data_IF_006448280936
#
_entry.id   IF_006448280936
#
_cell.length_a   1.000
_cell.length_b   1.000
_cell.length_c   1.000
_cell.angle_alpha   90.00
_cell.angle_beta   90.00
_cell.angle_gamma   90.00
#
_symmetry.space_group_name_H-M   'P 1'
#
loop_
_entity.id
_entity.type
_entity.pdbx_description
1 polymer ?
#
# COMPACT_ATOMS: atom_id res chain seq x y z
N UNK A 1 5.36 -22.59 4.76
CA UNK A 1 5.61 -22.72 5.97
C UNK A 1 6.50 -23.77 5.99
N UNK A 2 7.55 -24.25 6.87
CA UNK A 2 8.47 -25.37 6.97
C UNK A 2 8.41 -26.47 5.83
N UNK A 3 8.46 -26.01 4.75
CA UNK A 3 8.72 -26.32 3.51
C UNK A 3 7.56 -26.84 2.75
N UNK A 4 6.59 -26.73 3.42
CA UNK A 4 5.12 -26.94 2.65
C UNK A 4 4.25 -25.99 1.78
N UNK A 5 3.80 -25.77 0.46
CA UNK A 5 3.02 -25.31 -0.05
C UNK A 5 2.27 -25.63 0.19
N UNK A 6 1.03 -23.68 0.32
CA UNK A 6 -0.07 -24.05 1.29
C UNK A 6 -1.05 -23.60 -0.10
N UNK A 7 -2.63 -24.33 -0.44
CA UNK A 7 -3.50 -24.07 -1.16
C UNK A 7 -4.61 -23.37 -0.74
N UNK A 8 -5.09 -22.04 -1.39
CA UNK A 8 -5.77 -21.15 -0.83
C UNK A 8 -7.21 -20.76 -1.06
N UNK A 9 -8.12 -21.01 -0.80
CA UNK A 9 -9.65 -20.82 -1.34
C UNK A 9 -10.33 -19.54 -0.13
N UNK A 10 -11.43 -19.15 -0.79
CA UNK A 10 -12.24 -18.31 0.12
C UNK A 10 -12.98 -19.01 1.08
N UNK A 11 -12.77 -18.74 1.78
CA UNK A 11 -13.79 -19.79 3.61
C UNK A 11 -15.05 -18.63 3.76
N UNK A 12 -14.69 -17.70 3.86
CA UNK A 12 -15.51 -16.11 4.23
C UNK A 12 -15.34 -14.73 4.18
N UNK A 13 -16.34 -14.07 4.92
CA UNK A 13 -15.88 -12.83 5.11
C UNK A 13 -16.01 -12.16 6.51
N UNK A 14 -15.03 -11.70 6.82
CA UNK A 14 -15.00 -10.91 8.46
C UNK A 14 -14.42 -9.48 7.94
N UNK A 15 -15.27 -8.56 8.71
CA UNK A 15 -15.19 -7.10 8.25
C UNK A 15 -15.01 -6.68 7.31
N UNK A 16 -15.80 -7.01 6.32
CA UNK A 16 -15.64 -6.77 4.64
C UNK A 16 -14.02 -7.16 3.93
N UNK A 17 -13.36 -8.05 4.48
CA UNK A 17 -12.04 -8.73 4.57
C UNK A 17 -12.23 -10.39 4.18
N UNK A 18 -11.47 -10.83 2.99
CA UNK A 18 -11.42 -12.43 3.56
C UNK A 18 -10.87 -12.85 4.15
N UNK A 19 -11.37 -14.48 4.61
CA UNK A 19 -10.67 -14.99 5.31
C UNK A 19 -10.58 -16.64 4.24
N UNK A 20 -9.55 -16.81 3.97
CA UNK A 20 -9.10 -18.01 3.36
C UNK A 20 -8.81 -19.09 4.46
N UNK A 21 -9.14 -20.34 3.24
CA UNK A 21 -8.98 -21.50 4.28
C UNK A 21 -7.14 -22.51 3.21
N UNK A 22 -6.68 -22.97 4.46
CA UNK A 22 -6.14 -24.06 3.36
C UNK A 22 -6.11 -25.02 3.24
N UNK A 23 -5.80 -26.08 2.30
CA UNK A 23 -6.53 -27.21 1.78
C UNK A 23 -5.63 -28.22 2.71
N UNK A 24 -4.49 -28.15 2.85
CA UNK A 24 -3.19 -28.91 3.26
C UNK A 24 -3.56 -28.77 5.33
N UNK A 25 -4.53 -27.87 5.86
CA UNK A 25 -4.78 -28.02 7.48
C UNK A 25 -5.90 -27.80 7.27
N UNK A 26 -6.92 -27.27 6.89
CA UNK A 26 -7.98 -26.62 6.97
C UNK A 26 -7.69 -25.30 7.75
N UNK A 27 -6.97 -24.42 7.85
CA UNK A 27 -6.76 -23.65 8.77
C UNK A 27 -7.22 -22.27 8.28
N UNK A 28 -8.35 -21.20 9.00
CA UNK A 28 -7.81 -19.92 8.37
C UNK A 28 -7.37 -19.01 8.32
N UNK A 29 -7.17 -18.06 7.28
CA UNK A 29 -6.55 -17.44 7.35
C UNK A 29 -6.85 -15.68 6.96
N UNK A 30 -6.59 -14.54 8.00
CA UNK A 30 -6.80 -13.20 7.58
C UNK A 30 -6.28 -12.36 6.42
N UNK A 31 -6.96 -12.17 5.81
CA UNK A 31 -6.15 -11.50 4.39
C UNK A 31 -5.53 -10.51 5.05
N UNK A 32 -5.72 -9.43 6.06
CA UNK A 32 -5.02 -8.43 5.87
C UNK A 32 -3.91 -8.35 6.70
N UNK A 33 -3.98 -9.24 7.80
CA UNK A 33 -2.53 -9.96 8.73
C UNK A 33 -1.75 -10.60 7.56
N UNK A 34 -2.28 -11.59 7.32
CA UNK A 34 -1.37 -12.94 6.89
C UNK A 34 -1.84 -13.67 7.91
N UNK A 35 -2.08 -13.64 8.72
CA UNK A 35 -2.12 -14.44 10.06
C UNK A 35 -2.96 -15.77 10.05
N UNK A 36 -2.85 -16.56 10.44
CA UNK A 36 -3.81 -17.65 10.85
C UNK A 36 -4.38 -17.64 12.44
N UNK A 37 -6.10 -17.42 11.73
CA UNK A 37 -6.78 -17.14 12.87
C UNK A 37 -7.31 -18.32 13.91
N UNK A 38 -8.00 -19.21 13.15
CA UNK A 38 -8.55 -20.72 13.09
C UNK A 38 -7.62 -21.86 12.68
N UNK A 39 -7.72 -23.14 13.86
CA UNK A 39 -7.20 -24.02 13.37
C UNK A 39 -5.49 -24.71 13.73
N UNK A 40 -4.84 -25.60 13.03
CA UNK A 40 -3.77 -26.56 13.51
C UNK A 40 -2.61 -25.04 12.81
N UNK A 41 -2.61 -24.05 12.69
CA UNK A 41 -1.67 -23.39 12.48
C UNK A 41 -1.88 -22.04 12.99
N UNK A 42 -2.97 -22.28 13.77
CA UNK A 42 -3.52 -20.32 14.91
C UNK A 42 -2.18 -19.50 15.24
N UNK A 43 -1.96 -18.44 14.71
CA UNK A 43 -1.10 -17.49 15.20
C UNK A 43 0.21 -17.60 14.95
N UNK A 44 0.30 -18.09 13.61
CA UNK A 44 1.10 -18.28 12.46
C UNK A 44 1.05 -17.38 11.97
N UNK A 45 1.61 -16.36 10.91
CA UNK A 45 1.59 -15.62 10.09
C UNK A 45 2.82 -16.12 8.78
N UNK A 46 1.89 -15.62 7.52
CA UNK A 46 2.70 -15.48 6.22
C UNK A 46 3.75 -14.42 6.65
N UNK A 47 4.70 -14.70 5.68
CA UNK A 47 5.45 -13.37 5.28
C UNK A 47 5.35 -12.83 4.63
N UNK A 48 5.08 -11.54 4.96
CA UNK A 48 4.97 -10.36 4.08
C UNK A 48 5.78 -9.59 2.82
N UNK A 49 5.46 -10.31 1.80
CA UNK A 49 5.86 -9.74 0.87
C UNK A 49 5.50 -7.98 0.31
N UNK A 50 6.59 -6.86 0.20
CA UNK A 50 5.82 -5.86 -1.10
C UNK A 50 5.56 -5.96 -2.07
N UNK A 51 4.04 -5.55 -2.17
CA UNK A 51 3.34 -5.26 -3.35
C UNK A 51 3.04 -4.32 -3.78
N UNK A 52 2.01 -3.70 -5.16
CA UNK A 52 2.00 -3.26 -5.23
C UNK A 52 0.79 -3.24 -6.11
N UNK A 53 0.11 -1.91 -5.41
CA UNK A 53 -1.75 -1.68 -6.51
C UNK A 53 -1.31 -0.23 -6.91
N UNK A 54 -1.36 -0.39 -8.60
CA UNK A 54 -1.10 0.45 -9.60
C UNK A 54 -2.15 -0.14 -10.93
N UNK A 55 -2.49 1.07 -11.37
CA UNK A 55 -3.41 1.28 -12.42
C UNK A 55 -2.44 0.26 -13.54
N UNK A 56 -3.17 -0.31 -14.41
CA UNK A 56 -3.20 -1.44 -15.62
C UNK A 56 -1.61 -0.21 -16.67
N UNK A 57 -2.16 1.04 -16.47
CA UNK A 57 -1.59 2.05 -17.46
C UNK A 57 -0.15 1.66 -17.10
N UNK A 58 0.07 2.19 -15.46
CA UNK A 58 1.64 2.05 -14.61
C UNK A 58 2.11 1.13 -15.03
N UNK A 59 1.37 -0.22 -14.42
CA UNK A 59 2.06 -1.87 -14.62
C UNK A 59 2.64 -1.80 -16.34
N UNK A 60 1.43 -1.45 -17.78
CA UNK A 60 2.05 -1.73 -18.60
C UNK A 60 3.34 -0.61 -19.40
N UNK A 61 3.56 0.43 -18.81
CA UNK A 61 4.48 1.13 -18.96
C UNK A 61 5.95 0.53 -18.33
N UNK A 62 5.40 0.43 -17.23
CA UNK A 62 6.88 -0.95 -16.50
C UNK A 62 7.12 -2.10 -16.61
N UNK A 63 6.04 -2.57 -17.37
CA UNK A 63 6.13 -4.55 -17.87
C UNK A 63 5.45 -4.09 -19.27
N UNK A 64 6.32 -3.64 -20.39
CA UNK A 64 5.16 -3.64 -21.83
C UNK A 64 5.16 -4.74 -22.51
N UNK A 65 5.75 -5.70 -22.14
CA UNK A 65 5.61 -7.26 -22.61
C UNK A 65 4.60 -7.89 -21.77
N UNK A 66 3.60 -7.43 -20.83
CA UNK A 66 2.73 -8.32 -19.78
C UNK A 66 1.83 -9.07 -20.87
N UNK A 67 1.81 -10.00 -20.42
CA UNK A 67 0.20 -10.60 -20.72
C UNK A 67 -1.06 -10.26 -19.73
N UNK A 68 -2.03 -10.83 -20.15
CA UNK A 68 -3.49 -10.39 -19.59
C UNK A 68 -4.12 -11.72 -20.07
N UNK A 69 -4.70 -12.24 -18.84
CA UNK A 69 -5.55 -13.41 -19.02
C UNK A 69 -7.24 -12.87 -19.66
N UNK A 70 -7.13 -13.39 -20.35
CA UNK A 70 -8.28 -13.36 -21.48
C UNK A 70 -9.95 -13.98 -20.40
N UNK A 71 -10.69 -13.07 -20.24
CA UNK A 71 -11.59 -13.55 -19.83
C UNK A 71 -12.57 -14.88 -20.31
N UNK A 72 -13.02 -15.49 -19.37
CA UNK A 72 -13.80 -16.84 -20.81
C UNK A 72 -15.10 -16.04 -20.33
N UNK A 73 -16.11 -16.35 -22.07
CA UNK A 73 -16.82 -15.89 -22.64
C UNK A 73 -18.22 -15.91 -21.36
N UNK A 74 -18.30 -17.54 -20.73
CA UNK A 74 -19.46 -17.20 -19.62
C UNK A 74 -19.18 -16.53 -18.54
N UNK A 75 -18.03 -16.53 -17.78
CA UNK A 75 -17.29 -14.92 -16.70
C UNK A 75 -17.93 -13.95 -16.55
N UNK A 76 -18.22 -13.14 -17.90
CA UNK A 76 -18.15 -11.88 -18.33
C UNK A 76 -19.43 -11.45 -17.55
N UNK A 77 -20.61 -11.97 -17.30
CA UNK A 77 -21.68 -11.61 -16.25
C UNK A 77 -21.41 -11.77 -14.63
N UNK A 78 -20.37 -12.64 -14.20
CA UNK A 78 -19.26 -11.89 -12.96
C UNK A 78 -18.72 -11.44 -12.55
N UNK A 79 -18.12 -10.67 -13.63
CA UNK A 79 -17.36 -9.17 -13.39
C UNK A 79 -18.10 -7.91 -13.23
N UNK A 80 -17.42 -7.38 -12.04
CA UNK A 80 -18.43 -6.42 -11.34
C UNK A 80 -18.24 -5.01 -12.51
N UNK A 81 -19.41 -4.01 -12.83
CA UNK A 81 -19.64 -2.98 -13.22
C UNK A 81 -18.03 -2.23 -13.04
N UNK A 82 -17.56 -1.05 -13.75
CA UNK A 82 -16.68 -0.43 -14.15
C UNK A 82 -16.62 0.47 -12.68
N UNK A 83 -17.55 0.86 -12.17
CA UNK A 83 -17.85 2.05 -11.37
C UNK A 83 -17.76 1.05 -9.82
N UNK A 84 -17.85 -0.36 -9.23
CA UNK A 84 -18.38 -1.20 -8.24
C UNK A 84 -17.17 -0.41 -7.13
N UNK A 85 -15.90 0.32 -7.45
CA UNK A 85 -15.52 0.92 -6.20
C UNK A 85 -16.22 2.12 -5.62
N UNK A 86 -17.20 2.75 -6.45
CA UNK A 86 -18.01 3.74 -5.97
C UNK A 86 -19.00 3.10 -5.33
N UNK A 87 -19.57 1.86 -5.69
CA UNK A 87 -20.91 1.12 -4.83
C UNK A 87 -20.22 0.77 -3.55
N UNK A 88 -18.84 -0.14 -3.87
CA UNK A 88 -18.62 -0.36 -2.26
C UNK A 88 -18.23 0.92 -1.11
N UNK A 89 -18.30 2.33 -1.95
CA UNK A 89 -17.73 3.15 -0.92
C UNK A 89 -19.04 3.61 0.22
N UNK A 90 -20.51 3.22 -0.65
CA UNK A 90 -21.54 3.96 -0.52
C UNK A 90 -22.00 2.62 0.75
N UNK A 91 -21.76 1.45 0.88
CA UNK A 91 -21.81 0.13 1.56
C UNK A 91 -21.71 1.08 3.35
N UNK A 92 -22.96 0.73 3.72
CA UNK A 92 -22.97 0.77 5.64
C UNK A 92 -21.00 0.08 6.03
N UNK A 93 -20.40 0.44 6.73
CA UNK A 93 -19.31 -0.59 7.66
C UNK A 93 -19.99 -1.17 8.80
N UNK A 94 -19.56 -2.31 8.74
CA UNK A 94 -19.91 -3.73 9.41
C UNK A 94 -19.54 -2.95 11.04
N UNK A 95 -18.26 -2.31 11.10
CA UNK A 95 -17.42 -2.18 12.36
C UNK A 95 -17.84 -1.17 13.04
N UNK A 96 -17.97 -0.93 13.82
CA UNK A 96 -17.95 0.99 14.26
C UNK A 96 -17.00 1.28 14.76
N UNK A 97 -16.46 3.01 14.34
CA UNK A 97 -15.06 3.16 14.74
C UNK A 97 -15.93 4.39 16.13
N UNK A 98 -14.78 4.64 16.69
CA UNK A 98 -14.48 5.75 17.28
C UNK A 98 -15.03 7.28 16.65
N UNK A 99 -16.22 8.13 17.20
CA UNK A 99 -16.82 9.23 16.46
C UNK A 99 -16.35 10.18 16.34
N UNK A 100 -14.74 9.85 17.47
CA UNK A 100 -13.58 10.61 18.26
C UNK A 100 -12.61 10.99 16.86
N UNK A 101 -12.85 9.75 16.44
CA UNK A 101 -11.20 9.87 14.91
C UNK A 101 -11.46 10.98 14.30
N UNK A 102 -10.64 11.61 14.05
CA UNK A 102 -10.39 12.14 12.78
C UNK A 102 -10.72 12.19 11.26
N UNK A 103 -10.92 10.72 11.39
CA UNK A 103 -11.18 10.44 9.97
C UNK A 103 -12.65 9.54 9.92
N UNK A 104 -13.29 9.62 9.14
CA UNK A 104 -14.76 9.13 8.76
C UNK A 104 -14.62 7.40 8.14
N UNK A 105 -15.60 6.71 8.08
CA UNK A 105 -15.88 5.32 8.15
C UNK A 105 -14.39 4.63 7.01
N UNK A 106 -14.56 5.49 5.71
CA UNK A 106 -14.60 5.73 4.81
C UNK A 106 -14.18 6.44 3.86
N UNK A 107 -12.80 7.10 4.76
CA UNK A 107 -12.02 7.79 4.46
C UNK A 107 -10.72 6.48 4.01
N UNK A 108 -10.25 6.98 2.26
CA UNK A 108 -9.16 6.02 1.97
C UNK A 108 -7.83 6.41 2.74
N UNK A 109 -7.23 5.70 3.26
CA UNK A 109 -5.67 5.86 3.82
C UNK A 109 -5.00 4.93 3.00
N UNK A 110 -3.62 5.56 3.01
CA UNK A 110 -2.57 4.38 3.10
C UNK A 110 -1.87 4.07 4.20
N UNK A 111 -1.98 2.73 5.03
CA UNK A 111 -1.56 2.26 5.66
C UNK A 111 -0.31 1.26 5.68
N UNK A 112 0.87 1.82 6.37
CA UNK A 112 2.33 1.56 6.89
C UNK A 112 2.34 1.05 7.68
N UNK A 113 3.22 -0.54 8.10
CA UNK A 113 3.62 -0.73 9.52
C UNK A 113 4.64 -0.98 9.29
N UNK A 114 5.75 -0.61 10.74
CA UNK A 114 7.20 -1.52 10.94
C UNK A 114 7.08 -1.62 12.06
N UNK A 115 7.82 -2.89 12.07
CA UNK A 115 7.55 -3.40 13.30
C UNK A 115 6.43 -3.55 13.89
N UNK A 116 6.38 -2.81 15.20
CA UNK A 116 5.05 -2.86 16.33
C UNK A 116 4.09 -1.38 15.98
N UNK A 117 4.73 -0.59 14.64
CA UNK A 117 4.54 1.17 14.77
C UNK A 117 3.46 0.63 13.74
N UNK A 118 2.46 1.34 13.91
CA UNK A 118 1.51 1.20 12.66
C UNK A 118 1.27 3.00 12.02
N UNK A 119 0.95 3.42 10.80
CA UNK A 119 0.74 4.88 10.51
C UNK A 119 -0.39 4.74 9.39
N UNK A 120 -1.00 5.34 9.47
CA UNK A 120 -2.32 5.92 8.44
C UNK A 120 -1.64 7.37 7.58
N UNK A 121 -2.06 7.17 6.12
CA UNK A 121 -1.40 8.44 5.10
C UNK A 121 -2.84 8.92 4.86
N UNK A 122 -3.99 9.55 5.28
CA UNK A 122 -5.40 9.88 4.17
C UNK A 122 -4.91 10.13 2.97
N UNK A 123 -5.35 9.74 2.05
CA UNK A 123 -5.75 9.72 0.78
C UNK A 123 -5.60 11.21 0.28
N UNK A 124 -6.03 11.79 1.13
CA UNK A 124 -6.63 13.71 0.69
C UNK A 124 -4.92 14.25 1.41
N UNK A 125 -4.15 14.09 2.03
CA UNK A 125 -2.87 14.22 2.38
C UNK A 125 -1.89 13.69 1.38
N UNK A 126 -2.07 12.59 0.92
CA UNK A 126 -0.78 12.56 -0.21
C UNK A 126 -1.11 13.37 -1.51
N UNK A 127 -2.45 13.34 -1.45
CA UNK A 127 -2.69 13.99 -3.29
C UNK A 127 -2.07 15.55 -2.70
N UNK A 128 -2.29 16.28 -1.63
CA UNK A 128 -2.06 17.45 -0.88
C UNK A 128 -0.31 17.51 -0.86
N UNK A 129 0.22 16.64 -0.54
CA UNK A 129 1.67 16.58 -0.40
C UNK A 129 2.20 15.25 -0.81
N UNK A 130 2.77 15.17 -2.38
CA UNK A 130 3.54 14.65 -2.83
C UNK A 130 4.81 14.55 -3.53
N UNK A 131 5.51 14.11 -2.84
CA UNK A 131 5.76 12.53 -2.06
C UNK A 131 5.68 13.01 -0.46
N UNK A 132 4.90 12.24 0.42
CA UNK A 132 5.30 12.47 1.25
C UNK A 132 6.16 11.65 2.24
N UNK A 133 7.24 12.74 2.96
CA UNK A 133 8.61 12.24 3.80
C UNK A 133 8.73 12.05 4.79
N UNK A 134 8.23 10.93 5.73
CA UNK A 134 8.29 10.90 7.25
C UNK A 134 9.27 10.07 7.39
N UNK A 135 9.25 9.25 9.17
CA UNK A 135 9.98 8.19 9.62
C UNK A 135 8.54 7.47 10.22
N UNK A 136 9.23 5.81 10.80
CA UNK A 136 7.64 5.18 10.97
C UNK A 136 8.51 4.07 11.63
N UNK A 137 8.75 4.70 13.16
CA UNK A 137 9.42 3.84 13.76
C UNK A 137 11.25 4.21 13.74
N UNK A 138 12.46 3.19 13.85
CA UNK A 138 13.24 3.80 12.86
C UNK A 138 13.27 3.71 11.12
N UNK A 139 12.28 3.54 10.63
CA UNK A 139 12.09 3.52 9.06
C UNK A 139 12.05 4.89 8.54
N UNK A 140 13.38 5.31 7.83
CA UNK A 140 12.67 6.34 7.59
C UNK A 140 11.91 6.24 5.79
N UNK A 141 10.71 7.38 5.63
CA UNK A 141 9.52 6.30 4.66
C UNK A 141 9.41 7.09 3.92
N UNK A 142 9.10 7.18 2.62
CA UNK A 142 8.66 7.66 1.31
C UNK A 142 7.59 6.92 1.09
N UNK A 143 5.90 7.39 0.88
CA UNK A 143 4.90 7.34 0.41
C UNK A 143 4.87 8.02 -0.69
N UNK A 144 4.76 7.62 -1.72
CA UNK A 144 4.83 8.29 -3.44
C UNK A 144 3.49 7.84 -4.23
N UNK A 145 2.61 8.39 -4.42
CA UNK A 145 1.85 8.69 -5.38
C UNK A 145 2.15 9.16 -7.03
N UNK A 146 1.60 7.85 -7.83
CA UNK A 146 2.44 8.38 -9.35
C UNK A 146 1.12 9.68 -9.83
N UNK A 147 1.87 10.01 -11.06
CA UNK A 147 1.35 11.26 -11.75
C UNK A 147 -0.58 10.81 -12.26
N UNK A 148 -0.66 9.53 -12.05
CA UNK A 148 -1.89 8.93 -12.06
C UNK A 148 -3.32 9.45 -11.05
N UNK A 149 -2.23 9.91 -10.43
CA UNK A 149 -3.31 9.89 -9.03
C UNK A 149 -3.93 9.28 -8.26
N UNK A 150 -3.53 7.41 -8.67
CA UNK A 150 -4.40 6.02 -8.01
C UNK A 150 -2.98 5.20 -7.69
N UNK A 151 -2.38 5.41 -8.38
CA UNK A 151 -0.64 4.35 -8.25
C UNK A 151 -0.40 5.18 -7.13
N UNK A 152 0.12 4.20 -5.96
CA UNK A 152 0.92 4.30 -4.90
C UNK A 152 2.03 3.06 -4.81
N UNK A 153 3.13 3.63 -4.16
CA UNK A 153 4.10 2.84 -4.01
C UNK A 153 4.82 3.64 -2.34
N UNK A 154 5.01 2.77 -1.64
CA UNK A 154 6.23 3.17 -0.33
C UNK A 154 7.56 2.26 -0.12
N UNK A 155 8.61 3.64 0.39
CA UNK A 155 9.53 2.81 0.22
C UNK A 155 10.65 2.97 1.36
N UNK A 156 11.82 2.84 2.05
CA UNK A 156 12.79 3.17 2.20
C UNK A 156 13.53 4.13 1.95
N UNK A 157 13.64 4.64 2.85
CA UNK A 157 14.77 5.96 2.08
C UNK A 157 16.24 5.69 2.15
N UNK A 158 16.45 4.67 2.49
CA UNK A 158 18.02 4.32 2.94
C UNK A 158 18.64 3.68 1.27
N UNK A 159 19.80 3.81 1.12
CA UNK A 159 20.58 3.52 -0.37
C UNK A 159 21.67 4.16 0.16
N UNK A 160 22.66 2.71 0.26
CA UNK A 160 24.60 2.79 0.69
C UNK A 160 24.51 2.99 2.28
N UNK A 161 24.04 2.77 3.29
CA UNK A 161 23.82 3.12 4.61
C UNK A 161 23.45 5.01 4.62
N UNK A 162 22.73 5.47 3.76
CA UNK A 162 22.25 7.03 4.01
C UNK A 162 20.87 7.79 3.92
N UNK A 163 20.06 8.56 4.43
CA UNK A 163 19.22 8.13 4.17
C UNK A 163 18.59 9.65 3.01
N UNK A 164 18.07 9.35 1.86
CA UNK A 164 17.86 10.06 1.13
C UNK A 164 16.46 11.46 1.48
N UNK A 165 16.69 12.38 1.42
CA UNK A 165 15.44 13.43 0.93
C UNK A 165 15.30 13.58 -0.08
N UNK A 166 14.17 13.20 -0.71
CA UNK A 166 13.58 13.24 -1.95
C UNK A 166 12.17 14.10 -2.00
N UNK A 167 12.32 14.55 -3.18
CA UNK A 167 11.32 15.58 -3.43
C UNK A 167 10.58 15.48 -5.09
N UNK A 168 9.54 16.16 -5.47
CA UNK A 168 8.99 16.20 -6.59
C UNK A 168 9.61 18.12 -7.15
N UNK A 169 10.40 17.32 -7.90
CA UNK A 169 11.00 18.76 -9.28
C UNK A 169 10.05 19.00 -9.96
N UNK A 170 8.92 20.04 -9.71
CA UNK A 170 7.74 20.74 -10.91
C UNK A 170 8.73 21.73 -11.52
N UNK A 171 7.67 21.74 -12.51
CA UNK A 171 8.10 22.79 -13.77
C UNK A 171 9.30 22.69 -15.24
N UNK A 172 8.82 21.16 -14.81
CA UNK A 172 9.35 20.11 -15.98
C UNK A 172 8.73 18.89 -16.59
N UNK A 173 7.98 19.12 -17.30
CA UNK A 173 7.17 17.52 -17.82
C UNK A 173 7.74 16.67 -18.98
N UNK A 174 8.25 15.29 -17.77
CA UNK A 174 7.42 15.15 -16.46
C UNK A 174 7.78 15.98 -15.64
N UNK A 175 7.38 15.93 -14.74
CA UNK A 175 7.77 15.67 -12.91
C UNK A 175 8.95 14.99 -12.63
N UNK A 176 9.90 14.80 -12.17
CA UNK A 176 11.13 14.29 -11.64
C UNK A 176 10.69 13.92 -9.96
N UNK A 177 11.16 12.85 -9.67
CA UNK A 177 11.70 12.76 -8.10
C UNK A 177 13.15 12.87 -7.88
N UNK A 178 13.48 13.68 -7.38
CA UNK A 178 15.18 14.13 -6.89
C UNK A 178 15.53 13.95 -5.63
N UNK A 179 16.51 13.43 -5.46
CA UNK A 179 16.88 13.33 -3.94
C UNK A 179 17.98 15.32 -4.34
N UNK A 180 17.71 15.69 -2.85
CA UNK A 180 18.43 16.69 -2.75
C UNK A 180 20.09 16.93 -2.44
N UNK A 181 20.53 16.09 -2.24
CA UNK A 181 22.21 15.71 -2.07
C UNK A 181 22.79 15.33 -3.50
N UNK A 182 22.65 14.25 -3.93
CA UNK A 182 23.17 14.35 -5.16
C UNK A 182 22.76 14.99 -6.55
N UNK A 183 21.45 15.30 -6.34
CA UNK A 183 20.57 15.59 -7.44
C UNK A 183 20.46 14.48 -8.62
N UNK A 184 20.32 13.13 -7.86
CA UNK A 184 19.49 11.67 -8.68
C UNK A 184 18.47 11.80 -9.18
N UNK A 185 17.93 11.53 -10.34
CA UNK A 185 16.39 11.47 -10.69
C UNK A 185 16.20 10.01 -10.77
N UNK A 186 15.01 10.09 -9.85
CA UNK A 186 14.49 8.51 -9.63
C UNK A 186 13.15 8.27 -10.16
N UNK A 187 12.72 7.22 -10.78
CA UNK A 187 11.36 6.94 -11.44
C UNK A 187 10.50 6.47 -10.38
N UNK A 188 8.88 6.24 -10.59
CA UNK A 188 8.20 5.77 -9.91
C UNK A 188 8.46 4.21 -9.19
N UNK A 189 9.20 3.39 -10.07
CA UNK A 189 9.59 2.04 -9.55
C UNK A 189 10.60 2.48 -8.33
N UNK A 190 11.28 3.18 -8.10
CA UNK A 190 11.87 3.46 -7.23
C UNK A 190 13.41 2.96 -7.61
N UNK A 191 13.89 3.43 -8.92
CA UNK A 191 14.97 3.48 -9.49
C UNK A 191 15.48 4.47 -9.85
N UNK A 192 16.76 4.50 -9.46
CA UNK A 192 17.64 6.23 -9.67
C UNK A 192 17.66 5.92 -11.31
N UNK A 193 17.10 6.79 -12.34
CA UNK A 193 17.71 6.71 -13.48
C UNK A 193 18.44 7.63 -14.10
N UNK A 194 19.28 8.22 -13.64
CA UNK A 194 19.68 9.50 -13.56
C UNK A 194 21.12 9.98 -12.67
N UNK A 195 22.10 10.16 -12.70
CA UNK A 195 23.01 11.27 -11.64
C UNK A 195 24.10 10.35 -10.71
N UNK A 196 24.82 10.74 -9.50
CA UNK A 196 25.61 9.48 -8.90
C UNK A 196 24.90 8.34 -8.57
N UNK A 197 24.03 7.98 -8.05
CA UNK A 197 22.97 7.00 -7.44
C UNK A 197 22.49 6.44 -9.06
N UNK A 198 22.54 6.70 -9.83
CA UNK A 198 22.04 5.74 -11.12
C UNK A 198 22.28 3.97 -11.12
N UNK A 199 21.28 4.05 -11.53
CA UNK A 199 20.93 2.50 -11.25
C UNK A 199 20.83 1.82 -9.80
N UNK A 200 20.70 2.39 -9.16
CA UNK A 200 20.48 2.42 -7.18
C UNK A 200 18.87 2.37 -7.21
N UNK A 201 18.35 1.24 -6.54
CA UNK A 201 16.89 1.36 -5.95
C UNK A 201 16.81 1.35 -4.63
N UNK A 202 15.68 2.19 -4.22
CA UNK A 202 14.95 1.96 -2.89
C UNK A 202 14.84 0.91 -2.63
N UNK A 203 14.52 0.15 -1.31
CA UNK A 203 14.05 -0.90 -0.77
C UNK A 203 12.28 -0.66 -0.67
N UNK A 204 11.40 -1.12 -1.35
CA UNK A 204 9.91 -1.43 -1.46
C UNK A 204 9.46 -1.51 0.11
N UNK A 205 8.54 -1.02 0.62
CA UNK A 205 7.90 -1.30 1.94
C UNK A 205 6.51 -1.85 1.76
N UNK A 206 6.25 -2.99 2.24
CA UNK A 206 4.71 -3.15 2.17
C UNK A 206 3.22 -1.74 2.62
N UNK A 207 2.72 -1.74 2.01
CA UNK A 207 1.48 -0.58 1.94
C UNK A 207 0.54 -1.05 1.74
N UNK A 208 -1.01 -0.52 2.36
CA UNK A 208 -1.77 -1.37 2.35
C UNK A 208 -2.73 0.05 1.94
N UNK A 209 -3.42 0.07 0.47
CA UNK A 209 -4.59 1.49 0.43
C UNK A 209 -5.97 0.70 0.94
N UNK A 210 -6.68 1.11 1.88
CA UNK A 210 -7.59 0.51 2.92
C UNK A 210 -8.92 1.94 3.23
N UNK A 211 -9.81 1.16 3.54
CA UNK A 211 -10.23 2.45 3.95
C UNK A 211 -9.99 2.46 6.03
N UNK A 212 -10.65 3.44 6.53
CA UNK A 212 -10.14 4.07 7.63
C UNK A 212 -10.65 3.10 8.56
N UNK A 213 -11.70 2.58 8.62
CA UNK A 213 -12.84 1.65 9.90
C UNK A 213 -11.94 0.27 9.53
N UNK A 214 -11.48 -0.10 8.27
CA UNK A 214 -10.80 -1.52 7.75
C UNK A 214 -9.51 -1.51 8.69
N UNK A 215 -8.66 -0.34 8.20
CA UNK A 215 -7.24 -0.47 8.48
C UNK A 215 -7.67 -0.01 10.23
N UNK A 216 -8.06 0.35 10.87
CA UNK A 216 -8.17 1.07 12.26
C UNK A 216 -8.23 -0.25 13.30
N UNK A 217 -9.19 -1.61 12.81
CA UNK A 217 -10.04 -2.52 13.10
C UNK A 217 -8.67 -3.44 12.96
N UNK A 218 -7.49 -3.34 12.37
CA UNK A 218 -6.52 -4.20 12.12
C UNK A 218 -5.27 -3.49 13.10
N UNK A 219 -5.18 -2.12 13.32
CA UNK A 219 -4.41 -1.52 13.53
C UNK A 219 -4.85 -0.48 14.48
N UNK A 220 -5.28 -0.58 15.76
CA UNK A 220 -5.92 -0.15 16.59
C UNK A 220 -5.31 1.11 17.15
N UNK A 221 -3.82 1.16 17.11
CA UNK A 221 -3.28 1.61 17.74
C UNK A 221 -1.98 2.86 16.68
N UNK A 222 -2.60 2.71 15.70
CA UNK A 222 -2.29 3.01 14.61
C UNK A 222 -2.50 4.75 14.64
N UNK A 223 -1.44 5.72 14.31
CA UNK A 223 -0.76 6.92 14.09
C UNK A 223 -1.83 7.64 12.93
N UNK A 224 -2.53 8.64 12.94
CA UNK A 224 -2.51 9.22 11.45
C UNK A 224 -1.38 10.49 11.10
N UNK A 225 -1.31 10.09 10.09
CA UNK A 225 -0.28 11.28 9.50
C UNK A 225 -0.99 12.55 9.22
N UNK A 226 -0.54 14.14 10.15
CA UNK A 226 -0.99 15.12 9.85
C UNK A 226 0.25 15.94 9.18
N UNK A 227 -0.05 16.07 8.01
CA UNK A 227 0.49 17.17 7.14
C UNK A 227 1.34 18.55 8.28
N UNK A 228 2.30 18.90 8.43
CA UNK A 228 2.90 19.92 9.11
C UNK A 228 2.15 21.02 8.60
N UNK A 229 2.15 21.89 9.05
CA UNK A 229 2.08 23.21 8.56
C UNK A 229 3.46 23.68 8.10
N UNK A 230 4.14 23.89 6.96
CA UNK A 230 5.90 24.38 7.24
C UNK A 230 5.99 25.53 7.74
N UNK A 231 7.11 24.78 8.94
CA UNK A 231 7.56 25.37 9.96
C UNK A 231 8.03 26.87 9.31
N UNK A 232 7.14 28.26 9.65
CA UNK A 232 7.33 29.07 9.55
C UNK A 232 8.92 29.36 10.02
N UNK A 233 10.00 29.82 9.06
CA UNK A 233 11.21 30.21 9.57
C UNK A 233 10.92 31.66 9.96
#
# INVERSE_FOLDING_TARGET
>A
MGGRTLHFHLAGINNQNFIMSDEETGTWWQQVSGCAVVGPLAGRCLETIPWDEVTFEVWKREHPNTLVLRPAADAREHYAAADWEKEIARYPTVTPIDPQDRLQPRDLVVGVTSGTVAKAYPWTALVAQNPIIDTLGDTPLLVLLDLDGRSLRCFDRRVANETLDLFLRTGICPPAIVDSRTGSEWDFSGLATAGPLAGRRLARLPCLKDYWFDWKTYNPNTRVFTAGLPSGS
#
